data_IF_331476298188
#
_entry.id   IF_331476298188
#
_cell.length_a   1.000
_cell.length_b   1.000
_cell.length_c   1.000
_cell.angle_alpha   90.00
_cell.angle_beta   90.00
_cell.angle_gamma   90.00
#
_symmetry.space_group_name_H-M   'P 1'
#
loop_
_entity.id
_entity.type
_entity.pdbx_description
1 polymer ?
#
# COMPACT_ATOMS: atom_id res chain seq x y z
N UNK A 1 25.87 -5.99 23.90
CA UNK A 1 24.44 -5.56 23.61
C UNK A 1 23.82 -5.95 23.21
N UNK A 2 22.70 -5.96 24.55
CA UNK A 2 21.51 -6.58 24.71
C UNK A 2 20.48 -5.36 23.71
N UNK A 3 20.17 -6.55 22.93
CA UNK A 3 18.66 -6.00 21.79
C UNK A 3 17.92 -5.73 22.58
N UNK A 4 17.02 -4.42 22.03
CA UNK A 4 16.16 -4.13 23.19
C UNK A 4 15.08 -5.10 22.83
N UNK A 5 14.33 -5.06 23.92
CA UNK A 5 13.43 -6.17 24.08
C UNK A 5 12.04 -5.84 22.82
N UNK A 6 12.35 -6.68 22.05
CA UNK A 6 11.53 -6.25 20.91
C UNK A 6 9.78 -6.08 21.43
N UNK A 7 9.04 -5.30 21.32
CA UNK A 7 7.47 -5.16 21.62
C UNK A 7 6.69 -6.59 20.97
N UNK A 8 6.20 -6.98 21.86
CA UNK A 8 5.52 -8.32 21.07
C UNK A 8 4.25 -7.81 20.49
N UNK A 9 3.87 -7.04 20.23
CA UNK A 9 2.83 -6.14 19.32
C UNK A 9 3.70 -6.49 18.30
N UNK A 10 4.68 -5.93 17.66
CA UNK A 10 5.54 -5.33 16.86
C UNK A 10 6.16 -6.85 16.11
N UNK A 11 6.25 -8.08 16.78
CA UNK A 11 6.48 -9.27 16.74
C UNK A 11 5.31 -9.76 16.03
N UNK A 12 4.26 -9.79 16.62
CA UNK A 12 3.29 -10.47 16.06
C UNK A 12 2.39 -10.06 14.75
N UNK A 13 2.94 -8.97 14.74
CA UNK A 13 2.39 -8.19 13.34
C UNK A 13 3.51 -8.74 12.14
N UNK A 14 4.76 -8.28 12.59
CA UNK A 14 5.78 -9.27 11.28
C UNK A 14 5.43 -10.61 10.78
N UNK A 15 5.13 -11.57 12.05
CA UNK A 15 4.91 -12.91 11.71
C UNK A 15 3.42 -12.74 11.27
N UNK A 16 2.93 -12.00 11.46
CA UNK A 16 1.10 -12.38 10.85
C UNK A 16 1.40 -11.71 8.99
N UNK A 17 2.13 -10.87 9.31
CA UNK A 17 2.37 -10.33 7.88
C UNK A 17 3.21 -11.61 6.68
N UNK A 18 4.35 -12.13 7.58
CA UNK A 18 4.61 -13.19 6.84
C UNK A 18 3.71 -14.07 6.61
N UNK A 19 2.91 -14.81 7.46
CA UNK A 19 1.63 -15.84 7.12
C UNK A 19 0.94 -15.56 6.18
N UNK A 20 -0.11 -14.34 6.44
CA UNK A 20 -0.73 -14.12 5.44
C UNK A 20 -0.30 -13.75 4.04
N UNK A 21 1.04 -12.77 3.62
CA UNK A 21 1.51 -13.04 2.24
C UNK A 21 1.85 -14.41 1.49
N UNK A 22 1.76 -15.31 2.90
CA UNK A 22 2.12 -16.44 2.14
C UNK A 22 1.22 -17.27 1.91
N UNK A 23 0.46 -17.54 2.87
CA UNK A 23 -1.47 -18.33 2.71
C UNK A 23 -2.41 -17.66 2.59
N UNK A 24 -2.43 -16.64 2.44
CA UNK A 24 -3.76 -15.46 2.47
C UNK A 24 -4.17 -15.56 3.48
N UNK A 25 -5.36 -14.62 3.57
CA UNK A 25 -6.42 -14.69 4.66
C UNK A 25 -6.93 -16.24 4.88
N UNK A 26 -7.58 -16.71 4.03
CA UNK A 26 -8.11 -17.99 4.51
C UNK A 26 -7.41 -19.11 5.13
N UNK A 27 -5.78 -19.68 4.90
CA UNK A 27 -4.75 -20.36 5.15
C UNK A 27 -4.06 -19.79 5.81
N UNK A 28 -4.51 -18.80 6.90
CA UNK A 28 -3.20 -18.19 8.17
C UNK A 28 -3.59 -18.43 9.21
N UNK A 29 -3.30 -19.34 10.00
CA UNK A 29 -3.36 -19.73 10.93
C UNK A 29 -2.96 -18.75 12.44
N UNK A 30 -4.29 -18.15 13.25
CA UNK A 30 -3.03 -17.62 14.94
C UNK A 30 -2.31 -18.59 15.80
N UNK A 31 -2.42 -19.56 15.61
CA UNK A 31 -1.52 -20.68 16.18
C UNK A 31 0.00 -20.70 15.48
N UNK A 32 -0.19 -20.33 14.08
CA UNK A 32 1.03 -20.06 13.81
C UNK A 32 1.65 -19.04 13.68
N UNK A 33 1.21 -18.24 13.77
CA UNK A 33 1.61 -16.27 13.73
C UNK A 33 2.17 -16.51 15.20
N UNK A 34 1.47 -16.98 16.36
CA UNK A 34 1.94 -17.10 17.61
C UNK A 34 3.17 -17.44 18.05
N UNK A 35 2.97 -19.13 17.33
CA UNK A 35 4.59 -19.95 17.34
C UNK A 35 6.11 -18.66 16.49
N UNK A 36 5.34 -18.38 15.75
CA UNK A 36 6.80 -17.36 14.81
C UNK A 36 7.01 -15.80 15.49
N UNK A 37 6.28 -15.82 16.17
CA UNK A 37 6.34 -14.25 17.40
C UNK A 37 6.99 -14.71 18.55
N UNK A 38 7.19 -15.62 19.01
CA UNK A 38 7.78 -16.20 20.15
C UNK A 38 6.98 -16.20 21.53
N UNK A 39 5.29 -15.75 20.95
CA UNK A 39 4.25 -15.72 22.27
C UNK A 39 3.30 -16.89 22.51
N UNK A 40 2.67 -17.30 23.78
CA UNK A 40 1.35 -17.83 23.98
C UNK A 40 0.38 -17.06 22.87
N UNK A 41 -0.47 -17.98 22.83
CA UNK A 41 -1.88 -17.73 21.33
C UNK A 41 -2.75 -16.66 22.64
N UNK A 42 -2.88 -17.16 24.06
CA UNK A 42 -3.55 -16.13 24.61
C UNK A 42 -2.93 -14.73 24.68
N UNK A 43 -1.15 -14.82 24.35
CA UNK A 43 -1.01 -13.07 24.11
C UNK A 43 -1.66 -12.40 23.07
N UNK A 44 -1.25 -13.49 22.04
CA UNK A 44 -1.61 -13.16 20.51
C UNK A 44 -3.57 -12.78 20.71
N UNK A 45 -4.00 -13.22 21.32
CA UNK A 45 -5.62 -12.89 21.86
C UNK A 45 -5.73 -11.54 22.41
N UNK A 46 -4.79 -10.87 23.22
CA UNK A 46 -5.15 -9.94 23.86
C UNK A 46 -4.50 -8.90 23.19
N UNK A 47 -3.53 -8.84 22.36
CA UNK A 47 -3.42 -7.82 21.22
C UNK A 47 -4.50 -7.76 20.10
N UNK A 48 -4.90 -8.64 19.73
CA UNK A 48 -5.31 -9.21 18.23
C UNK A 48 -6.53 -10.03 18.77
N UNK A 49 -7.46 -9.62 18.61
CA UNK A 49 -8.72 -10.31 19.32
C UNK A 49 -9.50 -11.52 18.28
N UNK A 50 -8.73 -11.06 17.15
CA UNK A 50 -9.66 -11.51 15.89
C UNK A 50 -8.59 -11.88 14.82
N UNK A 51 -8.54 -12.84 13.92
CA UNK A 51 -7.88 -12.97 12.96
C UNK A 51 -7.94 -11.66 12.17
N UNK A 52 -9.36 -11.29 11.98
CA UNK A 52 -9.75 -9.99 10.93
C UNK A 52 -9.24 -8.73 11.35
N UNK A 53 -9.10 -8.67 13.18
CA UNK A 53 -8.43 -7.23 13.28
C UNK A 53 -6.92 -7.45 13.31
N UNK A 54 -6.13 -8.70 13.31
CA UNK A 54 -4.89 -8.62 12.83
C UNK A 54 -4.49 -8.41 11.27
N UNK A 55 -5.45 -8.98 10.23
CA UNK A 55 -5.13 -9.08 8.64
C UNK A 55 -5.33 -7.26 8.30
N UNK A 56 -6.47 -6.79 9.15
CA UNK A 56 -6.76 -5.62 8.98
C UNK A 56 -6.11 -4.55 8.81
N UNK A 57 -5.38 -5.04 10.51
CA UNK A 57 -4.26 -3.96 11.04
C UNK A 57 -2.90 -4.12 9.83
N UNK A 58 -2.56 -5.40 9.39
CA UNK A 58 -1.39 -5.37 8.33
C UNK A 58 -1.98 -4.86 7.16
N UNK A 59 -3.34 -5.13 6.63
CA UNK A 59 -3.41 -4.24 5.21
C UNK A 59 -3.53 -3.05 5.24
N UNK A 60 -4.35 -2.28 6.49
CA UNK A 60 -3.93 -0.50 6.80
C UNK A 60 -2.37 -0.13 6.52
N UNK A 61 -1.44 -1.22 7.22
CA UNK A 61 0.06 -0.77 7.18
C UNK A 61 0.51 -1.00 6.08
N UNK A 62 0.28 -1.96 5.03
CA UNK A 62 0.85 -1.99 3.67
C UNK A 62 0.25 -1.18 2.82
N UNK A 63 -1.20 -0.70 3.06
CA UNK A 63 -2.02 0.42 2.00
C UNK A 63 -1.11 1.51 2.53
N UNK A 64 -1.16 2.25 3.59
CA UNK A 64 -0.08 3.00 4.18
C UNK A 64 0.92 3.40 3.07
N UNK A 65 2.28 2.66 3.25
CA UNK A 65 3.34 2.29 2.95
C UNK A 65 3.06 2.70 1.18
N UNK A 66 2.36 2.00 0.49
CA UNK A 66 1.93 2.26 -0.87
C UNK A 66 1.01 3.50 -1.41
N UNK A 67 0.60 3.64 -0.47
CA UNK A 67 0.06 5.57 -0.63
C UNK A 67 1.04 6.26 -0.25
N UNK A 68 2.26 6.33 0.79
CA UNK A 68 2.90 7.22 0.86
C UNK A 68 4.12 7.15 0.02
N UNK A 69 4.28 6.11 -0.69
CA UNK A 69 5.43 6.03 -1.81
C UNK A 69 4.84 6.76 -3.28
N UNK A 70 3.77 7.06 -3.45
CA UNK A 70 2.64 7.16 -4.63
C UNK A 70 2.96 9.22 -3.94
N UNK A 71 2.54 9.55 -2.91
CA UNK A 71 2.48 10.28 -2.59
C UNK A 71 3.86 11.55 -2.38
N UNK A 72 4.87 10.58 -1.76
CA UNK A 72 6.12 11.36 -2.29
C UNK A 72 6.41 11.71 -3.65
N UNK A 73 6.21 10.85 -4.38
CA UNK A 73 6.77 10.58 -5.66
C UNK A 73 5.88 11.78 -6.33
N UNK A 74 4.27 12.10 -6.53
CA UNK A 74 3.80 13.03 -6.76
C UNK A 74 3.91 14.31 -6.14
N UNK A 75 4.27 13.98 -5.15
CA UNK A 75 3.83 15.47 -4.28
C UNK A 75 4.71 16.30 -3.93
N UNK A 76 5.82 16.62 -4.81
CA UNK A 76 7.00 17.53 -5.24
C UNK A 76 6.52 18.92 -6.16
N UNK A 77 5.76 19.94 -5.81
CA UNK A 77 5.17 20.70 -6.40
C UNK A 77 6.48 21.71 -6.97
N UNK A 78 7.21 21.76 -6.44
CA UNK A 78 8.51 22.78 -6.88
C UNK A 78 9.65 22.22 -8.01
N UNK A 79 8.89 20.58 -8.53
CA UNK A 79 9.31 20.02 -9.46
C UNK A 79 8.27 20.23 -10.75
N UNK A 80 9.08 20.25 -11.99
CA UNK A 80 8.45 19.85 -13.30
C UNK A 80 7.16 18.68 -13.36
N UNK A 81 6.43 18.69 -13.89
CA UNK A 81 5.52 17.73 -13.69
C UNK A 81 6.02 16.79 -14.17
N UNK A 82 6.83 16.81 -15.65
CA UNK A 82 7.70 15.07 -15.97
C UNK A 82 8.60 14.67 -15.28
N UNK A 83 9.08 15.27 -14.27
CA UNK A 83 10.41 14.89 -13.49
C UNK A 83 9.70 14.18 -12.22
N UNK A 84 8.54 14.85 -11.83
CA UNK A 84 7.72 14.26 -10.41
C UNK A 84 7.36 12.85 -11.37
N UNK A 85 6.75 12.98 -12.71
CA UNK A 85 5.90 11.69 -13.09
C UNK A 85 7.45 10.52 -13.50
N UNK A 86 8.46 10.55 -13.37
CA UNK A 86 9.63 9.78 -13.81
C UNK A 86 9.75 9.60 -12.25
N UNK A 87 10.35 10.21 -11.24
CA UNK A 87 10.95 9.83 -9.92
C UNK A 87 9.27 9.01 -9.11
N UNK A 88 8.12 9.41 -9.40
CA UNK A 88 6.64 8.40 -9.22
C UNK A 88 6.91 7.39 -9.66
N UNK A 89 7.52 7.02 -11.04
CA UNK A 89 7.90 5.68 -12.02
C UNK A 89 8.64 4.90 -11.09
N UNK A 90 9.76 5.30 -10.71
CA UNK A 90 11.07 5.40 -10.23
C UNK A 90 10.47 4.38 -8.24
N UNK A 91 10.07 5.29 -8.23
CA UNK A 91 9.84 5.03 -6.62
C UNK A 91 8.94 4.31 -6.91
N UNK A 92 7.80 4.25 -7.41
CA UNK A 92 6.65 3.00 -7.36
C UNK A 92 7.82 1.32 -7.55
N UNK A 93 8.02 1.66 -9.00
CA UNK A 93 8.62 0.35 -9.30
C UNK A 93 9.98 -0.16 -8.23
N UNK A 94 10.78 0.63 -7.50
CA UNK A 94 11.91 0.67 -6.37
C UNK A 94 11.16 -0.03 -4.84
N UNK A 95 9.50 0.42 -5.19
CA UNK A 95 8.68 -0.34 -3.56
C UNK A 95 8.12 -1.60 -4.34
N UNK A 96 7.48 -1.85 -5.33
CA UNK A 96 7.50 -3.24 -5.58
C UNK A 96 8.04 -4.33 -5.60
N UNK A 97 9.65 -3.65 -6.31
CA UNK A 97 10.84 -4.64 -6.45
C UNK A 97 11.36 -4.81 -4.67
N UNK A 98 10.80 -4.18 -3.87
CA UNK A 98 11.29 -4.15 -2.38
C UNK A 98 10.23 -5.14 -1.83
N UNK A 99 9.17 -4.74 -2.17
CA UNK A 99 8.01 -5.72 -1.81
C UNK A 99 7.46 -7.11 -2.25
N UNK A 100 7.87 -8.00 -3.29
CA UNK A 100 7.41 -8.83 -4.19
C UNK A 100 5.94 -9.57 -3.94
N UNK A 101 5.79 -10.07 -2.69
CA UNK A 101 4.84 -10.41 -2.46
C UNK A 101 3.64 -9.73 -2.33
N UNK A 102 3.83 -8.32 -2.05
CA UNK A 102 2.60 -7.52 -2.19
C UNK A 102 1.83 -7.32 -3.41
N UNK A 103 2.17 -7.07 -4.30
CA UNK A 103 1.11 -7.17 -5.44
C UNK A 103 -0.03 -8.58 -5.52
N UNK A 104 0.34 -9.72 -5.52
CA UNK A 104 -0.14 -10.89 -5.26
C UNK A 104 -1.18 -10.92 -4.33
N UNK A 105 -0.48 -10.44 -2.80
CA UNK A 105 -1.55 -10.55 -2.07
C UNK A 105 -2.32 -9.04 -2.16
N UNK A 106 -2.48 -7.94 -2.61
CA UNK A 106 -3.19 -6.94 -2.94
C UNK A 106 -4.69 -7.63 -3.99
N UNK A 107 -4.00 -8.32 -5.11
CA UNK A 107 -5.02 -8.75 -6.21
C UNK A 107 -6.33 -10.01 -5.24
N UNK A 108 -5.30 -10.95 -5.02
CA UNK A 108 -5.96 -12.41 -4.11
C UNK A 108 -7.11 -12.06 -3.37
N UNK A 109 -6.59 -11.08 -1.84
CA UNK A 109 -7.06 -10.45 -0.93
C UNK A 109 -7.85 -9.10 -0.52
N UNK A 110 -7.55 -8.65 -1.69
CA UNK A 110 -8.35 -6.90 -1.72
C UNK A 110 -9.03 -6.72 -3.31
N UNK A 111 -8.91 -7.38 -4.53
CA UNK A 111 -9.20 -7.13 -5.35
C UNK A 111 -10.56 -7.91 -5.90
N UNK A 112 -9.99 -9.97 -5.53
CA UNK A 112 -11.18 -10.79 -5.48
C UNK A 112 -12.19 -10.84 -4.63
N UNK A 113 -12.23 -9.52 -3.50
CA UNK A 113 -13.29 -9.33 -2.11
C UNK A 113 -14.15 -8.17 -2.56
N UNK A 114 -15.08 -7.98 -3.04
CA UNK A 114 -16.04 -6.75 -2.67
C UNK A 114 -15.99 -5.74 -1.39
N UNK A 115 -15.97 -6.22 -0.96
CA UNK A 115 -16.37 -5.43 0.58
C UNK A 115 -14.92 -5.24 1.00
N UNK A 116 -13.90 -6.02 0.65
CA UNK A 116 -12.48 -5.00 1.06
C UNK A 116 -12.02 -4.07 -0.02
N UNK A 117 -12.68 -4.83 -1.09
CA UNK A 117 -11.59 -3.50 -2.28
C UNK A 117 -13.00 -2.02 -1.85
N UNK A 118 -13.98 -2.19 -1.67
CA UNK A 118 -14.98 -0.90 -1.13
C UNK A 118 -14.41 -0.04 -0.23
N UNK A 119 -13.89 -1.00 1.27
CA UNK A 119 -13.38 -0.63 2.05
C UNK A 119 -11.83 -0.02 2.10
N UNK A 120 -11.03 -0.40 1.02
CA UNK A 120 -9.95 0.41 1.16
C UNK A 120 -9.99 0.61 -0.33
N UNK A 121 -10.80 1.42 -0.98
CA UNK A 121 -10.99 2.37 -1.65
C UNK A 121 -11.71 3.55 -1.28
N UNK A 122 -12.14 3.17 -0.11
CA UNK A 122 -13.07 4.70 0.44
C UNK A 122 -11.84 5.61 1.25
N UNK A 123 -10.55 4.14 1.90
CA UNK A 123 -9.48 4.78 2.51
C UNK A 123 -8.58 5.58 1.50
N UNK A 124 -8.34 5.37 0.67
CA UNK A 124 -7.56 6.00 -0.02
C UNK A 124 -8.13 6.77 -1.22
N UNK A 125 -9.55 7.20 -1.17
CA UNK A 125 -10.15 8.17 -2.27
C UNK A 125 -9.79 9.54 -1.97
N UNK A 126 -9.67 9.76 -0.57
CA UNK A 126 -9.45 11.67 -0.70
C UNK A 126 -8.26 11.82 -0.86
N UNK A 127 -7.34 10.88 -0.53
CA UNK A 127 -5.76 11.24 -0.98
C UNK A 127 -5.90 11.49 -2.28
N UNK A 128 -6.26 10.55 -2.74
CA UNK A 128 -6.36 9.89 -4.16
C UNK A 128 -6.89 11.14 -5.01
N UNK A 129 -8.30 11.99 -4.72
CA UNK A 129 -8.62 12.49 -5.17
C UNK A 129 -8.44 13.96 -5.58
N UNK A 130 -7.47 14.46 -3.89
CA UNK A 130 -7.03 15.50 -3.95
C UNK A 130 -5.66 15.93 -5.12
N UNK A 131 -4.85 14.46 -5.01
CA UNK A 131 -3.71 14.29 -5.97
C UNK A 131 -4.07 14.36 -7.47
N UNK A 132 -4.80 13.70 -7.82
CA UNK A 132 -5.46 13.45 -9.52
C UNK A 132 -5.98 14.64 -10.08
N UNK A 133 -6.83 15.70 -9.08
CA UNK A 133 -6.84 16.86 -9.32
C UNK A 133 -6.03 18.18 -9.56
N UNK A 134 -5.06 18.04 -8.58
CA UNK A 134 -3.94 18.98 -8.21
C UNK A 134 -2.97 18.81 -9.73
N UNK A 135 -2.42 17.06 -10.41
CA UNK A 135 -1.87 16.70 -11.54
C UNK A 135 -2.67 17.37 -12.53
N UNK A 136 -4.47 17.11 -12.70
CA UNK A 136 -5.09 17.38 -13.82
C UNK A 136 -4.92 19.17 -14.02
N UNK A 137 -5.08 19.73 -13.00
CA UNK A 137 -4.95 21.00 -13.25
C UNK A 137 -3.48 21.51 -14.11
N UNK A 138 -2.35 20.74 -13.90
CA UNK A 138 -0.89 21.13 -14.11
C UNK A 138 -0.87 20.30 -15.62
N UNK A 139 -1.30 19.39 -15.46
CA UNK A 139 -2.10 18.78 -17.35
C UNK A 139 -2.86 20.14 -17.99
N UNK A 140 -3.77 20.36 -17.28
CA UNK A 140 -4.51 20.92 -18.56
C UNK A 140 -3.98 22.88 -19.16
N UNK A 141 -3.24 23.07 -18.07
CA UNK A 141 -2.05 24.52 -18.04
C UNK A 141 -0.56 23.95 -18.54
N UNK A 142 -0.63 22.33 -19.31
CA UNK A 142 0.26 22.41 -19.84
C UNK A 142 -0.26 22.21 -21.75
N UNK A 143 -1.48 21.72 -21.42
CA UNK A 143 -2.07 21.91 -22.56
C UNK A 143 -2.71 22.91 -23.35
N UNK A 144 -2.92 23.88 -22.30
CA UNK A 144 -3.14 25.07 -23.06
C UNK A 144 -1.95 26.06 -23.40
N UNK A 145 -0.84 25.67 -22.95
CA UNK A 145 1.03 26.73 -23.40
C UNK A 145 0.76 25.92 -24.71
N UNK A 146 0.25 24.24 -25.39
CA UNK A 146 0.48 23.75 -26.32
C UNK A 146 1.74 23.14 -25.96
N UNK A 147 2.37 22.69 -24.90
CA UNK A 147 3.47 22.02 -24.41
C UNK A 147 2.96 20.36 -24.34
N UNK A 148 2.00 20.20 -24.45
CA UNK A 148 1.28 18.70 -24.09
C UNK A 148 0.44 18.92 -25.04
N UNK A 149 -0.46 17.36 -25.40
CA UNK A 149 -2.11 17.08 -25.96
C UNK A 149 -2.23 16.76 -24.21
N UNK A 150 -4.06 16.94 -24.40
CA UNK A 150 -4.76 16.72 -23.40
C UNK A 150 -4.44 15.75 -22.95
N UNK A 151 -4.56 15.33 -21.98
CA UNK A 151 -4.36 13.84 -21.13
C UNK A 151 -4.89 13.92 -19.95
N UNK A 152 -5.58 13.13 -19.45
CA UNK A 152 -6.38 12.95 -18.31
C UNK A 152 -5.78 11.97 -17.34
N UNK A 153 -5.58 12.97 -15.71
CA UNK A 153 -4.59 12.47 -15.02
C UNK A 153 -4.88 10.65 -14.43
N UNK A 154 -5.86 10.16 -14.81
CA UNK A 154 -6.26 8.91 -14.35
C UNK A 154 -6.24 7.89 -15.03
N UNK A 155 -5.91 8.34 -16.35
CA UNK A 155 -5.51 7.71 -17.92
C UNK A 155 -3.83 7.40 -17.53
N UNK A 156 -3.46 8.70 -17.09
CA UNK A 156 -1.86 8.47 -17.04
C UNK A 156 -1.43 7.83 -16.18
N UNK A 157 -1.79 7.88 -14.95
CA UNK A 157 -1.81 6.99 -13.64
C UNK A 157 -2.07 5.52 -13.82
N UNK A 158 -3.27 5.02 -14.15
CA UNK A 158 -3.57 3.84 -15.29
C UNK A 158 -1.85 3.07 -15.99
N UNK A 159 -1.70 4.41 -16.78
CA UNK A 159 -0.46 3.59 -17.78
C UNK A 159 0.55 3.52 -17.37
N UNK A 160 0.86 4.22 -16.15
CA UNK A 160 2.10 4.06 -15.46
C UNK A 160 1.74 2.85 -13.97
N UNK A 161 0.63 2.31 -13.48
CA UNK A 161 0.54 1.44 -12.80
C UNK A 161 0.58 0.22 -13.66
N UNK A 162 -0.19 0.30 -14.95
CA UNK A 162 -0.18 -0.98 -15.98
C UNK A 162 1.06 -1.56 -16.91
N UNK A 163 2.25 -0.28 -16.72
CA UNK A 163 3.68 -0.64 -17.50
C UNK A 163 4.54 -0.85 -16.24
N UNK A 164 4.50 -0.84 -15.35
CA UNK A 164 5.32 -1.98 -13.84
C UNK A 164 5.24 -3.24 -13.68
#
# INVERSE_FOLDING_TARGET
MTKPARNKEQAILEAAEQEFLNKGFAGARTTSIAEAAGVTHAMLHYYFRTKEQLFERILDEKMRLMSRSVLTAFGQPDLPLPERIRDGVESHFDFIAANPDLPRFIVNEVFSRPERYESMRSRVREVAETLMHDIQLELDASAARGETEPIDARMLLLDIISLN
#
